data_IF_222322991382
#
_entry.id   IF_222322991382
#
_cell.length_a   1.000
_cell.length_b   1.000
_cell.length_c   1.000
_cell.angle_alpha   90.00
_cell.angle_beta   90.00
_cell.angle_gamma   90.00
#
_symmetry.space_group_name_H-M   'P 1'
#
loop_
_entity.id
_entity.type
_entity.pdbx_description
1 polymer ?
#
# COMPACT_ATOMS: atom_id res chain seq x y z
N UNK A 1 38.73 -1.21 -6.23
CA UNK A 1 38.36 -2.62 -5.71
C UNK A 1 36.76 -1.61 -4.96
N UNK A 2 35.72 -2.28 -5.13
CA UNK A 2 34.43 -2.58 -4.47
C UNK A 2 34.28 -1.96 -3.09
N UNK A 3 33.45 -0.60 -3.35
CA UNK A 3 32.30 -0.27 -2.44
C UNK A 3 31.47 -1.03 -2.23
N UNK A 4 31.45 -1.96 -1.47
CA UNK A 4 29.94 -2.40 -0.67
C UNK A 4 29.29 -1.60 -0.15
N UNK A 5 28.57 -1.14 -1.09
CA UNK A 5 27.39 0.09 -0.15
C UNK A 5 26.65 -0.98 1.04
N UNK A 6 27.05 -0.90 1.98
CA UNK A 6 26.19 -1.51 3.65
C UNK A 6 25.13 -0.67 3.34
N UNK A 7 23.65 -0.92 2.78
CA UNK A 7 22.68 0.09 2.95
C UNK A 7 22.30 -0.75 4.17
N UNK A 8 21.56 0.00 5.08
CA UNK A 8 21.09 -0.14 6.33
C UNK A 8 19.81 -1.17 5.84
N UNK A 9 19.16 -1.92 7.07
CA UNK A 9 18.10 -2.85 6.63
C UNK A 9 17.32 -2.07 6.54
N UNK A 10 16.25 -1.91 5.61
CA UNK A 10 15.10 -1.26 5.56
C UNK A 10 14.32 -1.55 6.66
N UNK A 11 13.67 -0.92 7.02
CA UNK A 11 12.41 -0.74 8.52
C UNK A 11 11.63 -1.89 8.27
N UNK A 12 11.57 -3.10 8.24
CA UNK A 12 10.58 -3.93 8.07
C UNK A 12 9.00 -3.53 9.01
N UNK A 13 8.07 -3.29 8.57
CA UNK A 13 6.75 -3.16 9.03
C UNK A 13 6.42 -4.81 9.07
N UNK A 14 6.06 -4.43 10.67
CA UNK A 14 4.91 -5.62 11.13
C UNK A 14 3.79 -5.65 11.48
N UNK A 15 3.06 -6.36 11.20
CA UNK A 15 1.50 -5.95 11.69
C UNK A 15 0.83 -5.77 13.33
N UNK A 16 0.57 -4.99 13.40
CA UNK A 16 0.23 -4.72 15.05
C UNK A 16 -1.09 -5.88 15.63
N UNK A 17 -1.44 -6.32 14.56
CA UNK A 17 -2.53 -7.68 14.60
C UNK A 17 -1.96 -9.14 14.94
N UNK A 18 -1.38 -9.19 14.04
CA UNK A 18 -0.17 -10.71 14.16
C UNK A 18 0.99 -11.08 14.35
N UNK A 19 1.64 -9.69 14.37
CA UNK A 19 3.22 -9.75 14.31
C UNK A 19 3.83 -9.89 12.89
N UNK A 20 2.90 -10.76 11.97
CA UNK A 20 3.51 -10.57 10.88
C UNK A 20 3.94 -9.69 9.74
N UNK A 21 4.84 -10.09 8.63
CA UNK A 21 5.55 -8.75 7.62
C UNK A 21 4.19 -8.40 7.06
N UNK A 22 4.79 -6.98 6.57
CA UNK A 22 3.70 -6.15 6.24
C UNK A 22 4.73 -6.13 4.61
N UNK A 23 3.96 -6.40 3.36
CA UNK A 23 4.89 -6.13 1.93
C UNK A 23 4.19 -5.73 1.47
N UNK A 24 4.69 -4.42 0.71
CA UNK A 24 4.06 -4.27 -0.85
C UNK A 24 3.00 -5.08 -1.60
N UNK A 25 2.16 -4.60 -1.78
CA UNK A 25 1.06 -5.89 -2.48
C UNK A 25 -0.30 -5.13 -2.96
N UNK A 26 -0.47 -5.20 -4.21
CA UNK A 26 -1.61 -5.15 -5.00
C UNK A 26 -2.77 -5.05 -3.83
N UNK A 27 -3.34 -4.12 -3.60
CA UNK A 27 -5.17 -4.31 -2.96
C UNK A 27 -6.16 -3.78 -3.19
N UNK A 28 -7.10 -4.26 -3.10
CA UNK A 28 -7.98 -4.06 -4.31
C UNK A 28 -8.83 -3.37 -2.95
N UNK A 29 -9.25 -1.70 -3.14
CA UNK A 29 -10.69 -1.35 -2.32
C UNK A 29 -11.43 -1.06 -3.20
N UNK A 30 -12.87 -0.71 -2.48
CA UNK A 30 -14.20 -0.16 -3.76
C UNK A 30 -14.34 1.00 -2.61
N UNK A 31 -14.20 2.00 -3.56
CA UNK A 31 -15.05 2.96 -3.22
C UNK A 31 -15.78 3.79 -3.96
N UNK A 32 -16.97 4.21 -3.33
CA UNK A 32 -18.18 4.44 -3.90
C UNK A 32 -18.57 3.65 -5.18
N UNK A 33 -18.67 2.64 -4.92
CA UNK A 33 -18.67 1.21 -6.61
C UNK A 33 -17.93 1.37 -7.21
N UNK A 34 -16.91 1.86 -7.17
CA UNK A 34 -15.77 1.71 -7.92
C UNK A 34 -14.40 1.03 -7.59
N UNK A 35 -13.91 0.09 -8.29
CA UNK A 35 -12.80 -0.72 -7.54
C UNK A 35 -11.62 -0.40 -8.01
N UNK A 36 -10.68 0.01 -7.24
CA UNK A 36 -9.27 0.40 -7.25
C UNK A 36 -8.21 -0.63 -6.93
N UNK A 37 -7.16 -0.79 -7.89
CA UNK A 37 -6.10 -1.30 -7.75
C UNK A 37 -4.85 -0.62 -7.15
N UNK A 38 -4.19 -0.65 -6.02
CA UNK A 38 -3.24 0.37 -5.41
C UNK A 38 -2.09 -0.36 -4.43
N UNK A 39 -0.96 -0.19 -4.79
CA UNK A 39 0.38 -0.69 -4.37
C UNK A 39 0.26 -0.44 -2.61
N UNK A 40 -0.24 -0.70 -2.05
CA UNK A 40 -0.15 -0.91 -0.47
C UNK A 40 0.35 -1.53 0.64
N UNK A 41 1.01 -1.54 1.53
CA UNK A 41 1.27 -2.45 2.58
C UNK A 41 0.53 -3.31 2.93
N UNK A 42 0.58 -4.95 2.58
CA UNK A 42 0.10 -5.87 3.18
C UNK A 42 0.44 -6.98 4.09
N UNK A 43 -0.38 -7.39 5.06
CA UNK A 43 0.17 -8.45 5.90
C UNK A 43 -0.20 -9.57 5.37
N UNK A 44 0.55 -10.30 4.46
CA UNK A 44 0.62 -12.14 4.41
C UNK A 44 -0.10 -12.96 5.13
N UNK A 45 -0.36 -12.47 6.35
CA UNK A 45 -0.74 -13.70 7.53
C UNK A 45 -1.68 -13.75 7.96
N UNK A 46 -2.37 -12.25 8.03
CA UNK A 46 -3.63 -11.65 8.28
C UNK A 46 -4.55 -11.17 7.16
N UNK A 47 -3.95 -10.85 6.12
CA UNK A 47 -4.88 -9.70 5.16
C UNK A 47 -4.70 -8.40 5.73
N UNK A 48 -4.45 -8.25 6.78
CA UNK A 48 -4.66 -7.14 7.21
C UNK A 48 -3.70 -5.71 6.37
N UNK A 49 -4.51 -4.84 5.79
CA UNK A 49 -4.04 -3.58 4.95
C UNK A 49 -3.84 -2.66 5.28
N UNK A 50 -2.35 -1.99 5.27
CA UNK A 50 -2.05 -0.62 6.16
C UNK A 50 -2.39 -0.31 4.96
N UNK A 51 -2.93 1.09 4.89
CA UNK A 51 -3.84 2.33 4.52
C UNK A 51 -3.05 3.84 4.88
N UNK A 52 -2.37 3.79 4.04
CA UNK A 52 -1.57 5.23 4.03
C UNK A 52 -2.37 6.69 4.04
N UNK A 53 -2.43 7.62 4.90
CA UNK A 53 -2.88 8.58 4.57
C UNK A 53 -3.09 9.30 3.41
N UNK A 54 -2.21 9.44 2.45
CA UNK A 54 -1.72 9.79 1.36
C UNK A 54 -3.05 8.85 0.28
N UNK A 55 -2.74 7.67 0.43
CA UNK A 55 -3.88 6.75 -0.07
C UNK A 55 -5.49 7.03 0.34
N UNK A 56 -5.59 7.39 1.58
CA UNK A 56 -7.02 7.88 2.32
C UNK A 56 -7.22 9.04 1.25
N UNK A 57 -6.23 9.73 1.03
CA UNK A 57 -6.73 11.05 0.36
C UNK A 57 -6.11 11.17 -0.99
N UNK A 58 -5.74 10.19 -1.72
CA UNK A 58 -5.33 9.95 -3.13
C UNK A 58 -6.63 9.25 -3.65
N UNK A 59 -7.25 8.24 -2.95
CA UNK A 59 -8.61 7.91 -3.26
C UNK A 59 -9.39 8.71 -4.30
N UNK A 60 -10.29 10.07 -3.64
CA UNK A 60 -10.61 10.79 -4.00
C UNK A 60 -10.38 11.07 -5.53
N UNK A 61 -8.60 11.61 -5.56
CA UNK A 61 -8.04 12.11 -7.13
C UNK A 61 -8.27 10.95 -7.80
N UNK A 62 -8.37 9.67 -7.76
CA UNK A 62 -8.22 8.52 -8.46
C UNK A 62 -9.53 8.88 -9.61
N UNK A 63 -10.63 8.63 -8.35
CA UNK A 63 -11.87 8.44 -9.20
C UNK A 63 -12.39 10.10 -9.55
N UNK A 64 -11.84 11.28 -9.23
CA UNK A 64 -12.07 12.85 -9.92
C UNK A 64 -11.74 12.25 -11.30
N UNK A 65 -10.36 11.68 -11.60
CA UNK A 65 -9.31 11.88 -12.56
C UNK A 65 -10.61 10.73 -13.69
N UNK A 66 -11.10 9.90 -13.43
CA UNK A 66 -11.82 8.62 -13.99
C UNK A 66 -12.94 8.92 -14.35
N UNK A 67 -13.51 10.61 -13.89
CA UNK A 67 -14.94 11.26 -14.17
C UNK A 67 -14.52 12.07 -15.22
N UNK A 68 -13.35 12.81 -15.69
CA UNK A 68 -13.44 13.92 -16.53
C UNK A 68 -12.59 13.11 -17.50
N UNK A 69 -12.43 11.99 -17.94
CA UNK A 69 -12.47 11.32 -19.07
C UNK A 69 -13.52 11.23 -20.18
N UNK A 70 -14.63 11.87 -19.56
CA UNK A 70 -15.92 11.51 -20.31
C UNK A 70 -16.70 12.86 -20.81
#
# INVERSE_FOLDING_TARGET
MNQTANLPPKPVWKCGKCGGELKHGTVRITYLGNDLRVEELKCLSCDLVLITEDLALGKMFEVEQSLEDK
#
